data_IF_698794143801
#
_entry.id   IF_698794143801
#
_cell.length_a   1.000
_cell.length_b   1.000
_cell.length_c   1.000
_cell.angle_alpha   90.00
_cell.angle_beta   90.00
_cell.angle_gamma   90.00
#
_symmetry.space_group_name_H-M   'P 1'
#
loop_
_entity.id
_entity.type
_entity.pdbx_description
1 polymer ?
#
# COMPACT_ATOMS: atom_id res chain seq x y z
N UNK A 1 -22.44 -5.66 10.31
CA UNK A 1 -23.69 -5.67 11.51
C UNK A 1 -24.07 -4.46 11.67
N UNK A 2 -25.79 -5.21 11.97
CA UNK A 2 -26.22 -3.65 12.42
C UNK A 2 -26.12 -3.79 14.18
N UNK A 3 -25.90 -1.78 14.23
CA UNK A 3 -25.69 -1.94 15.81
C UNK A 3 -27.17 -1.16 15.60
N UNK A 4 -27.56 -0.98 17.23
CA UNK A 4 -28.70 -0.71 17.65
C UNK A 4 -28.03 1.05 17.76
N UNK A 5 -27.55 1.36 17.74
CA UNK A 5 -27.35 2.70 18.23
C UNK A 5 -25.50 3.65 17.74
N UNK A 6 -25.44 4.80 17.24
CA UNK A 6 -24.18 5.18 17.13
C UNK A 6 -22.98 5.22 18.23
N UNK A 7 -23.64 4.92 19.40
CA UNK A 7 -22.89 4.87 20.02
C UNK A 7 -22.43 3.44 20.38
N UNK A 8 -23.05 2.74 20.09
CA UNK A 8 -22.58 1.08 19.99
C UNK A 8 -21.75 0.95 18.95
N UNK A 9 -21.75 1.61 17.95
CA UNK A 9 -21.24 1.47 16.90
C UNK A 9 -19.60 2.42 16.88
N UNK A 10 -19.56 3.14 17.63
CA UNK A 10 -18.50 3.99 18.40
C UNK A 10 -17.43 2.77 19.03
N UNK A 11 -18.17 2.41 20.08
CA UNK A 11 -18.05 1.58 20.93
C UNK A 11 -16.67 0.32 20.67
N UNK A 12 -17.89 -0.40 19.58
CA UNK A 12 -17.65 -1.28 18.68
C UNK A 12 -15.92 -1.21 18.05
N UNK A 13 -16.41 0.02 16.76
CA UNK A 13 -15.20 0.51 16.22
C UNK A 13 -13.88 0.72 16.96
N UNK A 14 -13.77 1.36 18.27
CA UNK A 14 -12.60 1.57 19.08
C UNK A 14 -12.26 -0.25 19.83
N UNK A 15 -13.06 -0.86 20.46
CA UNK A 15 -12.54 -2.00 20.53
C UNK A 15 -11.50 -3.08 19.53
N UNK A 16 -12.20 -3.07 17.98
CA UNK A 16 -11.55 -3.16 17.49
C UNK A 16 -10.46 -2.94 16.67
N UNK A 17 -10.22 -1.72 16.54
CA UNK A 17 -8.99 -0.49 16.53
C UNK A 17 -7.86 -1.07 17.62
N UNK A 18 -8.20 -1.77 18.62
CA UNK A 18 -7.37 -1.84 20.08
C UNK A 18 -7.16 -3.17 20.02
N UNK A 19 -7.33 -3.96 19.09
CA UNK A 19 -7.16 -5.14 19.11
C UNK A 19 -6.75 -5.41 17.87
N UNK A 20 -6.57 -4.70 16.70
CA UNK A 20 -5.96 -4.89 15.44
C UNK A 20 -4.84 -4.41 16.34
N UNK A 21 -4.20 -3.16 16.48
CA UNK A 21 -3.22 -2.50 17.06
C UNK A 21 -2.50 -3.07 17.66
N UNK A 22 -3.21 -4.17 18.87
CA UNK A 22 -2.46 -5.42 19.89
C UNK A 22 -1.80 -6.26 18.85
N UNK A 23 -2.75 -6.78 17.61
CA UNK A 23 -2.11 -7.52 17.07
C UNK A 23 -1.05 -7.59 16.39
N UNK A 24 -0.93 -6.63 15.54
CA UNK A 24 0.28 -5.65 14.69
C UNK A 24 1.37 -5.37 15.37
N UNK A 25 1.48 -4.95 17.02
CA UNK A 25 2.75 -4.66 17.96
C UNK A 25 3.14 -5.76 18.27
N UNK A 26 3.01 -6.98 18.24
CA UNK A 26 3.39 -8.44 18.47
C UNK A 26 4.69 -8.29 17.95
N UNK A 27 4.57 -8.03 16.36
CA UNK A 27 5.51 -8.39 15.37
C UNK A 27 6.55 -6.84 15.33
N UNK A 28 5.59 -5.99 14.42
CA UNK A 28 5.95 -4.18 14.43
C UNK A 28 6.09 -3.71 15.91
N UNK A 29 7.57 -3.36 16.13
CA UNK A 29 7.93 -2.14 17.44
C UNK A 29 8.20 -1.22 17.09
N UNK A 30 7.79 -0.20 17.57
CA UNK A 30 8.72 1.24 17.36
C UNK A 30 7.68 2.52 16.50
N UNK A 31 6.77 1.62 15.96
CA UNK A 31 6.27 2.61 14.53
C UNK A 31 4.49 2.61 14.46
N UNK A 32 4.17 3.11 16.27
CA UNK A 32 3.15 2.89 16.57
C UNK A 32 2.03 3.90 15.43
N UNK A 33 2.72 5.28 15.25
CA UNK A 33 2.61 6.30 14.55
C UNK A 33 2.29 6.09 12.90
N UNK A 34 2.98 5.59 12.41
CA UNK A 34 2.96 4.67 11.57
C UNK A 34 2.08 3.80 11.02
N UNK A 35 1.87 2.67 11.99
CA UNK A 35 0.36 2.23 11.84
C UNK A 35 -0.61 2.92 12.15
N UNK A 36 -0.47 3.85 13.11
CA UNK A 36 -1.95 4.82 13.33
C UNK A 36 -2.13 4.98 11.61
N UNK A 37 -1.18 5.76 11.03
CA UNK A 37 -1.30 6.62 10.08
C UNK A 37 -1.62 5.60 8.58
N UNK A 38 -1.15 4.13 8.67
CA UNK A 38 -1.86 3.17 7.93
C UNK A 38 -3.37 3.00 8.12
N UNK A 39 -3.62 2.39 8.96
CA UNK A 39 -4.63 1.81 9.60
C UNK A 39 -5.79 3.14 9.59
N UNK A 40 -5.56 4.44 9.92
CA UNK A 40 -6.24 5.57 9.42
C UNK A 40 -7.05 5.49 7.88
N UNK A 41 -5.66 5.69 6.92
CA UNK A 41 -5.73 5.49 5.26
C UNK A 41 -6.57 4.52 4.83
N UNK A 42 -6.18 3.40 5.65
CA UNK A 42 -7.06 1.82 5.26
C UNK A 42 -8.67 2.25 5.50
N UNK A 43 -9.17 2.58 6.50
CA UNK A 43 -10.64 2.87 7.11
C UNK A 43 -11.12 4.05 6.53
N UNK A 44 -10.13 5.04 6.32
CA UNK A 44 -10.60 6.16 5.45
C UNK A 44 -10.97 6.11 4.03
N UNK A 45 -10.48 4.76 3.36
CA UNK A 45 -10.21 4.96 1.60
C UNK A 45 -9.57 5.70 1.19
N UNK A 46 -8.64 5.85 2.14
CA UNK A 46 -7.16 6.23 1.32
C UNK A 46 -5.96 6.02 0.99
N UNK A 47 -4.93 6.47 1.11
CA UNK A 47 -3.86 6.32 0.48
C UNK A 47 -2.70 6.39 1.19
N UNK A 48 -1.20 5.66 1.26
CA UNK A 48 -0.11 6.59 2.02
C UNK A 48 1.13 6.35 1.58
N UNK A 49 1.87 7.21 1.50
CA UNK A 49 3.31 7.66 1.42
C UNK A 49 4.53 7.39 2.45
N UNK A 50 5.04 6.42 2.38
CA UNK A 50 6.06 6.66 3.28
C UNK A 50 7.69 6.79 3.04
N UNK A 51 7.91 8.12 3.09
CA UNK A 51 9.26 8.40 2.71
C UNK A 51 10.25 7.95 3.88
N UNK A 52 11.31 7.13 3.38
CA UNK A 52 12.19 6.62 4.60
C UNK A 52 13.15 6.05 3.92
N UNK A 53 14.58 5.74 4.74
CA UNK A 53 15.55 4.98 4.40
C UNK A 53 15.71 3.21 4.13
N UNK A 54 16.48 2.52 3.38
CA UNK A 54 15.51 1.03 3.33
C UNK A 54 16.25 0.53 4.70
N UNK A 55 15.42 -0.87 4.60
CA UNK A 55 15.94 -1.21 5.90
C UNK A 55 14.87 -1.49 7.22
N UNK A 56 14.01 -0.25 6.93
CA UNK A 56 13.14 -0.08 7.84
C UNK A 56 11.52 -1.19 8.09
N UNK A 57 11.62 -2.32 7.71
CA UNK A 57 11.02 -2.85 7.84
C UNK A 57 9.30 -2.88 6.93
N UNK A 58 9.10 -2.11 6.36
CA UNK A 58 8.35 -1.61 5.46
C UNK A 58 7.36 -2.66 4.95
N UNK A 59 8.22 -3.78 4.41
CA UNK A 59 7.55 -4.69 3.82
C UNK A 59 6.80 -5.29 4.81
N UNK A 60 7.67 -5.62 5.56
CA UNK A 60 7.03 -6.49 6.75
C UNK A 60 5.61 -6.26 7.78
N UNK A 61 5.75 -4.15 7.93
CA UNK A 61 4.41 -3.72 7.86
C UNK A 61 3.14 -3.87 7.47
N UNK A 62 3.83 -3.54 6.54
CA UNK A 62 2.28 -3.87 5.26
C UNK A 62 1.84 -5.78 5.56
N UNK A 63 2.84 -6.49 5.00
CA UNK A 63 2.21 -7.79 5.47
C UNK A 63 1.52 -8.16 6.66
N UNK A 64 2.46 -7.54 7.69
CA UNK A 64 1.36 -7.95 9.23
C UNK A 64 0.24 -7.15 9.08
N UNK A 65 -0.15 -6.16 8.72
CA UNK A 65 -1.76 -4.82 8.50
C UNK A 65 -2.54 -5.90 7.30
N UNK A 66 -1.96 -6.93 6.54
CA UNK A 66 -3.05 -7.33 5.52
C UNK A 66 -3.58 -8.32 6.12
N UNK A 67 -2.26 -9.43 7.05
CA UNK A 67 -2.75 -10.54 7.72
C UNK A 67 -3.63 -10.53 8.80
N UNK A 68 -3.61 -9.28 9.43
CA UNK A 68 -4.35 -8.91 11.03
C UNK A 68 -6.08 -8.74 10.11
N UNK A 69 -5.90 -8.11 8.94
CA UNK A 69 -6.94 -7.35 8.39
C UNK A 69 -7.59 -8.62 7.50
N UNK A 70 -7.22 -9.98 7.22
CA UNK A 70 -7.75 -10.67 6.22
C UNK A 70 -7.84 -10.31 5.00
N UNK A 71 -6.88 -9.35 4.37
CA UNK A 71 -7.13 -8.66 3.05
C UNK A 71 -5.48 -9.29 2.18
N UNK A 72 -6.16 -8.95 1.08
CA UNK A 72 -4.85 -9.98 -0.28
C UNK A 72 -3.58 -8.93 0.09
N UNK A 73 -2.60 -9.38 -0.24
CA UNK A 73 -1.67 -8.16 -0.31
C UNK A 73 -0.58 -8.86 -1.52
N UNK A 74 -0.17 -7.39 -2.40
CA UNK A 74 1.06 -7.59 -3.53
C UNK A 74 1.92 -6.85 -3.34
N UNK A 75 3.14 -6.68 -3.37
CA UNK A 75 4.53 -5.82 -3.45
C UNK A 75 4.38 -5.75 -4.68
N UNK A 76 5.01 -4.28 -5.37
CA UNK A 76 4.99 -4.23 -6.80
C UNK A 76 6.45 -3.10 -6.51
N UNK A 77 8.05 -3.74 -6.41
CA UNK A 77 9.02 -2.79 -6.57
C UNK A 77 9.26 -2.18 -8.27
N UNK A 78 9.31 -0.94 -7.29
CA UNK A 78 9.73 0.11 -8.87
C UNK A 78 10.56 0.49 -9.37
N UNK A 79 11.42 -0.13 -10.29
CA UNK A 79 12.45 -0.40 -11.08
C UNK A 79 12.54 0.23 -12.26
N UNK A 80 13.51 0.76 -12.64
CA UNK A 80 13.67 1.76 -13.92
C UNK A 80 12.79 1.06 -15.76
N UNK A 81 13.27 -0.15 -15.48
CA UNK A 81 12.37 -1.15 -16.56
C UNK A 81 10.85 -1.76 -16.61
N UNK A 82 10.22 -1.58 -14.87
CA UNK A 82 9.07 -1.67 -14.83
C UNK A 82 7.84 -0.83 -15.96
N UNK A 83 7.35 -1.96 -16.56
CA UNK A 83 6.43 -1.19 -17.16
C UNK A 83 4.83 -1.11 -16.60
N UNK A 84 3.95 -0.21 -17.18
CA UNK A 84 2.72 -0.15 -16.50
C UNK A 84 1.40 -1.69 -17.00
N UNK A 85 2.10 -2.39 -17.91
CA UNK A 85 1.28 -3.69 -17.67
C UNK A 85 2.03 -4.30 -16.77
N UNK A 86 3.19 -3.98 -15.89
CA UNK A 86 2.98 -5.48 -14.93
C UNK A 86 2.42 -5.21 -13.75
N UNK A 87 2.37 -3.46 -13.96
CA UNK A 87 0.84 -3.03 -12.99
C UNK A 87 -0.58 -3.66 -13.16
N UNK A 88 -0.76 -3.55 -13.87
CA UNK A 88 -2.46 -3.57 -14.39
C UNK A 88 -2.70 -5.18 -14.86
N UNK A 89 -1.84 -5.96 -15.48
CA UNK A 89 -1.70 -6.90 -16.29
C UNK A 89 -1.70 -6.43 -17.95
N UNK A 90 -2.07 -7.84 -18.75
CA UNK A 90 -2.04 -7.59 -20.00
C UNK A 90 -2.46 -8.57 -20.78
N UNK A 91 -2.88 -8.90 -21.67
CA UNK A 91 -4.03 -9.64 -22.54
C UNK A 91 -2.66 -10.78 -23.19
N UNK A 92 -2.69 -11.92 -22.93
CA UNK A 92 -2.38 -12.83 -23.71
C UNK A 92 -3.14 -13.82 -24.57
N UNK A 93 -2.51 -14.05 -25.95
CA UNK A 93 -3.37 -14.72 -26.77
C UNK A 93 -3.42 -16.44 -25.92
N UNK A 94 -4.34 -17.27 -25.70
CA UNK A 94 -4.39 -18.54 -25.49
C UNK A 94 -4.67 -19.44 -26.22
N UNK A 95 -4.25 -20.61 -26.14
CA UNK A 95 -4.02 -21.81 -26.85
C UNK A 95 -5.54 -22.09 -27.71
N UNK A 96 -6.39 -21.38 -27.23
CA UNK A 96 -7.77 -21.16 -28.04
C UNK A 96 -7.77 -20.67 -28.82
N UNK A 97 -6.69 -19.79 -29.21
CA UNK A 97 -6.78 -18.32 -30.18
C UNK A 97 -7.38 -17.12 -29.89
N UNK A 98 -8.19 -17.05 -28.41
CA UNK A 98 -8.67 -16.08 -27.58
C UNK A 98 -8.08 -15.33 -26.57
N UNK A 99 -8.04 -13.96 -27.30
CA UNK A 99 -6.93 -13.28 -25.98
C UNK A 99 -7.75 -13.34 -24.40
N UNK A 100 -7.06 -13.47 -23.55
CA UNK A 100 -7.03 -13.65 -22.36
C UNK A 100 -6.72 -12.46 -21.36
N UNK A 101 -7.06 -11.32 -20.39
CA UNK A 101 -6.48 -10.68 -19.89
C UNK A 101 -6.38 -11.28 -18.65
N UNK A 102 -4.91 -11.42 -18.40
CA UNK A 102 -3.94 -11.42 -16.68
C UNK A 102 -4.01 -10.70 -16.22
N UNK A 103 -4.72 -10.83 -15.38
CA UNK A 103 -4.50 -9.38 -13.75
C UNK A 103 -3.17 -9.61 -13.04
N UNK A 104 -2.97 -8.18 -13.65
CA UNK A 104 -1.65 -7.66 -12.51
C UNK A 104 -1.97 -7.57 -11.43
N UNK A 105 -0.47 -7.59 -10.42
CA UNK A 105 -0.31 -7.64 -9.15
C UNK A 105 -1.49 -6.12 -8.14
N UNK A 106 -1.86 -5.01 -9.24
CA UNK A 106 -2.54 -4.02 -8.46
C UNK A 106 -4.29 -4.82 -8.64
N UNK A 107 -4.53 -5.78 -8.96
CA UNK A 107 -5.88 -6.56 -8.37
C UNK A 107 -5.36 -7.68 -7.06
N UNK A 108 -5.49 -6.59 -6.09
CA UNK A 108 -4.83 -6.86 -4.43
C UNK A 108 -5.60 -5.87 -3.62
N UNK A 109 -5.74 -6.07 -2.65
CA UNK A 109 -6.50 -4.99 -1.50
C UNK A 109 -5.76 -4.11 -1.10
N UNK A 110 -4.26 -4.81 -0.77
CA UNK A 110 -2.99 -3.79 -0.24
C UNK A 110 -1.91 -3.89 -0.87
N UNK A 111 -2.01 -3.18 -1.96
CA UNK A 111 -0.38 -2.72 -2.73
C UNK A 111 0.88 -2.21 -1.57
N UNK A 112 1.86 -2.65 -1.72
CA UNK A 112 2.91 -2.23 -1.21
C UNK A 112 4.16 -1.49 -2.63
N UNK A 113 3.87 -0.36 -3.11
CA UNK A 113 4.55 0.26 -4.21
C UNK A 113 5.88 0.75 -3.82
N UNK A 114 6.68 -0.30 -3.80
CA UNK A 114 7.92 -0.34 -2.88
C UNK A 114 9.10 0.80 -4.01
N UNK A 115 9.60 1.93 -3.68
CA UNK A 115 10.61 3.01 -4.70
C UNK A 115 9.86 3.90 -5.69
N UNK A 116 8.87 4.04 -5.55
CA UNK A 116 7.84 4.43 -6.55
C UNK A 116 8.48 5.66 -7.48
N UNK A 117 9.33 5.88 -6.66
CA UNK A 117 9.99 7.06 -7.50
C UNK A 117 11.14 6.74 -8.31
N UNK A 118 11.47 5.40 -8.39
CA UNK A 118 12.50 4.58 -9.37
C UNK A 118 12.03 4.50 -11.00
N UNK A 119 10.77 4.62 -11.13
CA UNK A 119 9.88 4.52 -12.72
C UNK A 119 10.11 5.92 -13.08
N UNK A 120 10.29 5.58 -14.47
CA UNK A 120 9.48 6.79 -15.47
C UNK A 120 8.13 7.33 -14.70
N UNK A 121 7.69 8.73 -15.34
CA UNK A 121 6.08 9.06 -14.89
C UNK A 121 4.92 8.46 -15.68
N UNK A 122 5.72 7.46 -16.60
CA UNK A 122 4.21 6.57 -16.98
C UNK A 122 3.85 5.57 -16.39
N UNK A 123 4.76 4.80 -16.22
CA UNK A 123 4.61 3.67 -14.91
C UNK A 123 4.06 3.97 -13.75
N UNK A 124 4.70 5.46 -12.87
CA UNK A 124 3.63 5.65 -11.70
C UNK A 124 2.24 6.23 -11.75
N UNK A 125 2.12 7.03 -12.92
CA UNK A 125 0.72 6.99 -13.88
C UNK A 125 -0.13 5.88 -13.74
N UNK A 126 0.44 4.85 -14.37
CA UNK A 126 -0.87 3.72 -14.10
C UNK A 126 -1.70 3.49 -12.55
N UNK A 127 -0.49 3.19 -11.53
CA UNK A 127 -0.73 2.72 -10.16
C UNK A 127 -1.62 4.58 -9.89
N UNK A 128 -1.17 5.22 -9.70
CA UNK A 128 -2.04 6.91 -9.31
C UNK A 128 -3.20 7.07 -10.07
N UNK A 129 -3.72 6.24 -11.55
CA UNK A 129 -5.15 6.37 -12.13
C UNK A 129 -5.75 5.28 -11.22
N UNK A 130 -5.10 3.67 -11.21
CA UNK A 130 -5.85 3.29 -10.17
C UNK A 130 -6.14 3.17 -8.60
N UNK A 131 -5.35 4.12 -8.23
CA UNK A 131 -5.48 4.46 -6.96
C UNK A 131 -6.79 5.38 -6.89
N UNK A 132 -7.30 6.29 -7.96
CA UNK A 132 -7.79 7.18 -7.89
C UNK A 132 -9.51 6.46 -8.32
N UNK A 133 -8.97 6.23 -8.98
CA UNK A 133 -10.53 5.86 -10.21
C UNK A 133 -11.21 4.31 -9.43
N UNK A 134 -10.20 3.75 -8.53
CA UNK A 134 -10.58 2.39 -8.25
C UNK A 134 -10.73 1.31 -9.05
N UNK A 135 -10.40 1.50 -10.40
CA UNK A 135 -10.43 0.71 -11.63
C UNK A 135 -9.20 0.84 -12.45
N UNK A 136 -8.81 -0.03 -13.22
CA UNK A 136 -7.88 0.02 -14.21
C UNK A 136 -8.69 -0.09 -15.50
N UNK A 137 -8.52 0.45 -16.84
CA UNK A 137 -8.49 -0.36 -17.58
C UNK A 137 -7.59 -0.40 -18.95
N UNK A 138 -7.76 -1.83 -19.35
CA UNK A 138 -6.48 -2.66 -19.70
C UNK A 138 -7.76 -3.56 -20.95
N UNK A 139 -7.01 -3.81 -22.01
CA UNK A 139 -7.72 -4.87 -23.20
C UNK A 139 -8.87 -4.35 -23.70
N UNK A 140 -9.45 -2.28 -23.74
CA UNK A 140 -10.62 -2.10 -24.05
C UNK A 140 -11.78 -2.11 -22.87
N UNK A 141 -11.24 -2.75 -21.97
CA UNK A 141 -12.37 -3.26 -20.80
C UNK A 141 -12.19 -2.03 -19.46
N UNK A 142 -13.02 -1.85 -18.93
CA UNK A 142 -12.78 -1.49 -16.98
C UNK A 142 -13.08 -2.79 -16.79
N UNK A 143 -11.71 -3.13 -15.26
CA UNK A 143 -11.75 -3.91 -14.56
C UNK A 143 -11.94 -3.26 -12.74
N UNK A 144 -12.49 -3.24 -12.38
CA UNK A 144 -12.74 -3.00 -11.22
C UNK A 144 -11.94 -3.37 -9.92
N UNK A 145 -10.94 -2.80 -9.11
CA UNK A 145 -10.48 -3.41 -8.24
C UNK A 145 -11.14 -3.77 -6.62
N UNK A 146 -10.69 -4.58 -6.16
CA UNK A 146 -10.87 -5.04 -5.02
C UNK A 146 -11.34 -4.13 -3.74
N UNK A 147 -12.36 -4.16 -2.99
CA UNK A 147 -12.39 -3.75 -2.06
C UNK A 147 -12.51 -3.78 -0.69
N UNK A 148 -11.85 -3.19 0.53
CA UNK A 148 -11.15 -1.87 0.16
C UNK A 148 -9.81 -2.14 -0.86
N UNK A 149 -9.48 -1.21 -1.37
CA UNK A 149 -8.53 -1.09 -2.23
C UNK A 149 -7.18 0.22 -1.37
N UNK A 150 -6.21 -0.30 -0.63
CA UNK A 150 -4.99 0.22 -0.38
C UNK A 150 -3.68 0.36 -0.78
N UNK A 151 -2.99 1.54 -1.17
CA UNK A 151 -1.36 1.77 -1.54
C UNK A 151 -1.01 2.15 -0.68
N UNK A 152 -0.10 1.47 -0.22
CA UNK A 152 0.93 1.45 0.68
C UNK A 152 2.51 2.12 -0.21
N UNK A 153 2.75 3.45 -1.00
CA UNK A 153 3.82 4.00 -1.77
C UNK A 153 5.12 4.15 -0.54
N UNK A 154 6.16 3.43 -1.18
CA UNK A 154 8.00 4.14 -0.29
C UNK A 154 8.36 4.46 -1.62
N UNK A 155 8.88 5.72 -0.48
CA UNK A 155 10.11 6.45 -1.38
C UNK A 155 11.59 6.48 -0.76
N UNK A 156 12.97 6.69 -1.43
CA UNK A 156 13.84 6.72 -0.40
C UNK A 156 14.48 8.32 -0.91
N UNK A 157 14.65 8.72 0.29
CA UNK A 157 15.01 10.56 -0.01
C UNK A 157 16.54 10.37 0.05
N UNK A 158 17.93 9.95 0.45
CA UNK A 158 18.81 9.44 0.08
C UNK A 158 18.92 9.52 -1.25
N UNK A 159 18.32 8.39 -2.08
CA UNK A 159 18.71 8.36 -3.83
C UNK A 159 18.27 8.93 -4.40
N UNK A 160 19.24 10.13 -4.84
CA UNK A 160 18.46 11.09 -5.81
C UNK A 160 18.64 10.94 -7.45
N UNK A 161 19.87 9.66 -7.49
CA UNK A 161 19.93 9.28 -9.17
C UNK A 161 19.72 8.46 -9.50
N UNK A 162 19.11 8.65 -10.75
CA UNK A 162 17.84 7.65 -11.36
C UNK A 162 16.75 7.73 -10.89
N UNK A 163 16.00 8.95 -10.12
CA UNK A 163 15.08 9.03 -9.67
C UNK A 163 13.78 9.92 -10.50
N UNK A 164 12.84 9.88 -10.15
CA UNK A 164 11.64 10.72 -10.90
C UNK A 164 10.57 11.20 -10.04
N UNK A 165 10.63 12.15 -9.30
CA UNK A 165 10.60 12.72 -8.33
C UNK A 165 8.38 12.66 -8.71
N UNK A 166 7.83 12.36 -7.52
CA UNK A 166 6.21 12.53 -7.76
C UNK A 166 5.94 13.68 -8.02
N UNK A 167 5.59 14.65 -8.67
CA UNK A 167 4.70 16.10 -8.99
C UNK A 167 3.62 16.39 -7.44
N UNK A 168 3.65 17.87 -7.20
CA UNK A 168 2.55 17.97 -6.03
C UNK A 168 1.50 17.16 -6.31
N UNK A 169 1.24 17.93 -7.38
CA UNK A 169 -0.41 17.08 -7.85
C UNK A 169 -0.89 16.06 -7.64
N UNK A 170 0.27 14.93 -7.79
CA UNK A 170 0.61 13.27 -7.14
C UNK A 170 0.47 13.15 -6.09
N UNK A 171 1.17 14.05 -5.16
CA UNK A 171 1.38 13.56 -3.82
C UNK A 171 0.09 13.70 -3.39
N UNK A 172 -0.76 14.86 -3.69
CA UNK A 172 -2.30 14.81 -3.34
C UNK A 172 -2.97 13.65 -3.40
N UNK A 173 -2.77 12.39 -3.97
CA UNK A 173 -3.30 11.28 -3.63
C UNK A 173 -3.29 10.47 -2.64
N UNK A 174 -1.94 10.82 -1.84
CA UNK A 174 -1.75 10.23 -0.89
C UNK A 174 -2.30 11.34 0.59
N UNK A 175 -2.93 10.27 1.74
CA UNK A 175 -4.09 11.03 2.83
C UNK A 175 -2.93 11.52 3.79
N UNK A 176 -1.74 10.77 3.69
CA UNK A 176 -0.66 10.86 4.69
C UNK A 176 0.76 10.57 4.09
N UNK A 177 1.60 11.43 3.80
CA UNK A 177 3.50 11.51 3.69
C UNK A 177 3.56 11.49 5.31
N UNK A 178 4.26 10.02 5.83
CA UNK A 178 4.84 9.96 6.61
C UNK A 178 6.40 9.61 6.59
N UNK A 179 6.97 10.50 7.11
CA UNK A 179 9.01 9.71 7.41
C UNK A 179 8.87 8.92 8.50
N UNK A 180 9.64 8.19 8.01
CA UNK A 180 9.97 7.17 8.77
C UNK A 180 11.21 6.96 9.14
N UNK A 181 11.91 7.26 10.37
CA UNK A 181 13.05 7.05 10.90
C UNK A 181 13.66 6.10 11.60
N UNK A 182 14.97 6.32 11.81
CA UNK A 182 15.37 4.79 12.91
C UNK A 182 14.94 4.69 13.67
N UNK A 183 14.47 3.46 14.41
CA UNK A 183 14.05 3.19 15.63
C UNK A 183 15.04 3.25 16.70
N UNK A 184 14.14 4.06 18.12
CA UNK A 184 15.00 4.67 19.13
C UNK A 184 16.46 3.67 19.70
N UNK A 185 17.05 3.86 20.80
CA UNK A 185 17.62 2.95 21.20
C UNK A 185 17.34 1.67 22.08
N UNK A 186 16.25 1.99 22.29
CA UNK A 186 15.25 1.09 23.36
C UNK A 186 14.02 0.37 22.62
N UNK A 187 13.87 1.00 21.12
CA UNK A 187 13.20 0.22 20.34
C UNK A 187 14.00 -0.78 19.72
N UNK A 188 15.34 -0.32 19.59
CA UNK A 188 16.11 -1.48 18.79
C UNK A 188 16.81 -2.83 20.10
N UNK A 189 16.72 -2.79 20.95
CA UNK A 189 16.85 -3.66 22.63
C UNK A 189 15.38 -4.36 21.99
N UNK A 190 13.95 -3.64 22.10
CA UNK A 190 13.12 -4.82 21.60
C UNK A 190 13.09 -5.02 20.31
N UNK A 191 13.56 -5.08 19.39
CA UNK A 191 13.85 -5.48 18.14
C UNK A 191 14.33 -6.85 18.56
N UNK A 192 15.28 -6.97 18.98
CA UNK A 192 16.46 -7.98 19.13
C UNK A 192 15.98 -9.00 20.18
N UNK A 193 15.04 -8.92 21.06
CA UNK A 193 14.30 -9.42 21.54
C UNK A 193 13.09 -10.34 21.73
N UNK A 194 12.59 -10.18 20.57
CA UNK A 194 11.14 -10.88 19.93
C UNK A 194 11.93 -11.44 18.77
#
# INVERSE_FOLDING_TARGET
>A
MKYNSDVEALDALCASYKEITKEISKVIVGQDNVVKSVLISIFSNGHCLLVGVPGLAKTLLVQTVSNVLDLSFNRIQFTPDLMPSDIIGSEILGDDRNFKFIKGPVFSNIILADEINRTPPKTQAALLEAMQEKCVTAAGQTHILPKPFFVLATQNPIEQEGTYPLPEAQLDRFMFNVSLDYPSYAEEINIVKN
#
